data_IF_842760464764
#
_entry.id   IF_842760464764
#
_cell.length_a   1.000
_cell.length_b   1.000
_cell.length_c   1.000
_cell.angle_alpha   90.00
_cell.angle_beta   90.00
_cell.angle_gamma   90.00
#
_symmetry.space_group_name_H-M   'P 1'
#
loop_
_entity.id
_entity.type
_entity.pdbx_description
1 polymer ?
#
# COMPACT_ATOMS: atom_id res chain seq x y z
N UNK A 1 -12.30 13.94 -6.61
CA UNK A 1 -11.39 12.78 -7.37
C UNK A 1 -10.16 12.88 -6.85
N UNK A 2 -9.87 11.54 -6.63
CA UNK A 2 -8.72 11.17 -5.63
C UNK A 2 -7.36 10.98 -6.07
N UNK A 3 -6.57 11.35 -4.92
CA UNK A 3 -5.04 11.64 -5.75
C UNK A 3 -4.37 10.27 -6.48
N UNK A 4 -5.23 9.24 -5.78
CA UNK A 4 -4.51 8.11 -6.23
C UNK A 4 -5.13 7.71 -8.25
N UNK A 5 -6.09 8.16 -8.08
CA UNK A 5 -6.17 8.65 -9.85
C UNK A 5 -5.26 9.24 -10.53
N UNK A 6 -4.88 10.34 -10.16
CA UNK A 6 -4.11 11.29 -10.57
C UNK A 6 -2.86 10.66 -11.00
N UNK A 7 -2.01 10.11 -9.74
CA UNK A 7 -1.22 9.25 -10.15
C UNK A 7 -1.21 8.04 -10.97
N UNK A 8 -2.11 7.55 -10.88
CA UNK A 8 -2.16 6.44 -12.26
C UNK A 8 -2.54 6.96 -13.51
N UNK A 9 -3.02 7.97 -13.80
CA UNK A 9 -2.67 8.68 -15.05
C UNK A 9 -1.69 9.33 -15.63
N UNK A 10 -0.90 10.49 -14.52
CA UNK A 10 0.04 10.48 -15.07
C UNK A 10 1.37 8.94 -15.63
N UNK A 11 1.15 7.70 -14.46
CA UNK A 11 2.09 6.59 -14.90
C UNK A 11 1.59 6.05 -16.19
N UNK A 12 0.48 5.94 -16.61
CA UNK A 12 0.23 5.84 -18.06
C UNK A 12 0.42 6.91 -19.13
N UNK A 13 0.82 8.11 -18.76
CA UNK A 13 0.91 9.39 -19.87
C UNK A 13 2.98 9.00 -19.63
N UNK A 14 3.01 8.27 -18.57
CA UNK A 14 4.76 8.18 -18.82
C UNK A 14 5.04 6.95 -19.41
N UNK A 15 4.25 5.95 -19.20
CA UNK A 15 4.38 4.36 -19.84
C UNK A 15 4.13 4.45 -21.24
N UNK A 16 3.26 5.62 -22.07
CA UNK A 16 3.25 5.99 -23.00
C UNK A 16 4.54 6.60 -24.03
N UNK A 17 5.01 7.58 -23.57
CA UNK A 17 5.64 8.41 -23.73
C UNK A 17 7.42 7.32 -23.58
N UNK A 18 7.76 6.40 -22.88
CA UNK A 18 8.54 5.69 -22.93
C UNK A 18 8.52 4.19 -23.97
N UNK A 19 7.31 3.90 -25.05
CA UNK A 19 6.77 3.22 -25.46
C UNK A 19 6.77 3.93 -26.70
N UNK A 20 6.75 5.45 -26.99
CA UNK A 20 6.79 6.25 -28.30
C UNK A 20 5.72 6.03 -28.95
N UNK A 21 4.40 5.69 -27.83
CA UNK A 21 3.08 4.77 -28.11
C UNK A 21 2.29 6.85 -28.30
N UNK A 22 1.27 6.77 -29.48
CA UNK A 22 -0.14 7.64 -29.39
C UNK A 22 -0.93 7.31 -28.96
N UNK A 23 -2.16 8.29 -28.92
CA UNK A 23 -3.46 7.71 -28.64
C UNK A 23 -4.15 7.67 -29.66
N UNK A 24 -3.09 7.38 -30.71
CA UNK A 24 -4.27 7.23 -32.33
C UNK A 24 -4.00 5.66 -32.49
N UNK A 25 -2.96 4.84 -31.80
CA UNK A 25 -2.24 3.85 -32.07
C UNK A 25 -3.75 2.77 -31.14
N UNK A 26 -4.40 3.30 -30.58
CA UNK A 26 -5.32 3.15 -29.60
C UNK A 26 -5.12 1.67 -29.29
N UNK A 27 -3.54 1.45 -28.57
CA UNK A 27 -3.14 0.78 -27.67
C UNK A 27 -3.78 0.34 -26.49
N UNK A 28 -4.57 -0.84 -25.98
CA UNK A 28 -4.84 -1.24 -24.88
C UNK A 28 -3.58 -1.65 -23.50
N UNK A 29 -4.05 -0.44 -22.13
CA UNK A 29 -3.59 -0.34 -21.18
C UNK A 29 -3.00 -1.26 -20.93
N UNK A 30 -3.01 -2.53 -20.83
CA UNK A 30 -3.27 -4.19 -20.58
C UNK A 30 -2.04 -4.32 -21.61
N UNK A 31 -1.73 -4.02 -22.63
CA UNK A 31 -0.66 -4.27 -23.28
C UNK A 31 0.61 -3.58 -23.45
N UNK A 32 0.30 -1.63 -23.10
CA UNK A 32 1.32 -0.91 -22.22
C UNK A 32 1.92 -1.35 -21.16
N UNK A 33 1.53 -1.97 -20.08
CA UNK A 33 1.60 -2.78 -19.12
C UNK A 33 2.53 -4.09 -18.64
N UNK A 34 1.99 -4.51 -20.01
CA UNK A 34 3.52 -6.14 -20.44
C UNK A 34 4.51 -5.85 -20.90
N UNK A 35 4.51 -4.73 -22.08
CA UNK A 35 5.50 -4.12 -22.36
C UNK A 35 6.43 -3.61 -21.07
N UNK A 36 6.26 -2.42 -20.89
CA UNK A 36 6.71 -1.95 -19.70
C UNK A 36 7.51 -2.68 -18.22
N UNK A 37 6.57 -3.27 -18.30
CA UNK A 37 6.64 -4.64 -16.83
C UNK A 37 6.77 -3.63 -15.32
N UNK A 38 6.36 -2.42 -15.86
CA UNK A 38 6.55 -1.32 -14.40
C UNK A 38 5.26 -1.64 -13.41
N UNK A 39 5.98 -1.54 -12.31
CA UNK A 39 4.70 -1.65 -11.14
C UNK A 39 3.80 -0.38 -10.56
N UNK A 40 2.59 -0.89 -10.43
CA UNK A 40 1.50 -0.34 -10.41
C UNK A 40 1.54 0.36 -9.34
N UNK A 41 1.59 2.04 -9.08
CA UNK A 41 1.75 3.13 -8.05
C UNK A 41 0.79 2.82 -7.42
N UNK A 42 -0.17 1.94 -7.33
CA UNK A 42 -1.16 1.80 -6.13
C UNK A 42 -0.64 0.42 -5.05
N UNK A 43 0.45 -0.22 -5.55
CA UNK A 43 0.93 -1.59 -5.31
C UNK A 43 2.17 -0.62 -4.40
N UNK A 44 2.68 0.22 -5.22
CA UNK A 44 4.33 0.96 -5.06
C UNK A 44 3.59 2.01 -3.97
N UNK A 45 2.47 2.57 -3.94
CA UNK A 45 2.15 3.84 -2.70
C UNK A 45 2.12 2.76 -1.40
N UNK A 46 1.51 2.00 -1.32
CA UNK A 46 0.92 1.35 -0.63
C UNK A 46 2.29 -0.02 0.63
N UNK A 47 2.99 0.30 -0.69
CA UNK A 47 4.07 -0.52 0.02
C UNK A 47 4.87 0.41 0.46
N UNK A 48 5.46 1.65 0.17
CA UNK A 48 5.98 2.74 0.15
C UNK A 48 5.27 3.20 2.14
N UNK A 49 4.24 3.38 1.89
CA UNK A 49 3.53 3.98 3.25
C UNK A 49 3.95 2.82 4.75
N UNK A 50 4.01 1.67 4.19
CA UNK A 50 4.22 0.62 5.25
C UNK A 50 5.62 0.65 5.43
N UNK A 51 6.68 0.82 4.43
CA UNK A 51 7.79 0.73 4.87
C UNK A 51 8.22 2.20 5.77
N UNK A 52 7.40 3.22 5.34
CA UNK A 52 7.64 4.44 6.16
C UNK A 52 7.09 4.35 7.24
N UNK A 53 6.24 3.46 7.54
CA UNK A 53 4.95 3.38 8.86
C UNK A 53 6.35 2.65 10.03
N UNK A 54 6.45 1.39 9.30
CA UNK A 54 7.51 0.42 9.95
C UNK A 54 9.09 1.00 10.18
N UNK A 55 9.33 2.03 9.20
CA UNK A 55 10.36 2.84 10.03
C UNK A 55 10.52 3.49 10.81
N UNK A 56 9.86 4.40 10.70
CA UNK A 56 8.96 5.22 12.11
C UNK A 56 9.01 4.15 13.46
N UNK A 57 8.20 3.40 13.35
CA UNK A 57 8.30 2.68 14.41
C UNK A 57 9.77 2.09 15.07
N UNK A 58 10.43 1.69 14.36
CA UNK A 58 11.89 1.54 14.82
C UNK A 58 12.53 2.61 15.19
N UNK A 59 12.16 3.49 15.05
CA UNK A 59 13.25 5.04 15.87
C UNK A 59 13.21 4.78 17.28
N UNK A 60 13.80 4.94 17.82
CA UNK A 60 14.10 5.30 19.46
C UNK A 60 14.27 6.53 19.66
N UNK A 61 14.07 7.64 19.18
CA UNK A 61 14.79 8.67 18.86
C UNK A 61 13.85 9.42 20.16
N UNK A 62 12.71 9.45 20.71
CA UNK A 62 11.64 9.94 20.80
C UNK A 62 10.83 10.81 20.57
N UNK A 63 10.52 10.94 19.31
CA UNK A 63 10.38 11.54 17.99
C UNK A 63 8.87 11.52 18.20
N UNK A 64 7.93 12.54 17.07
CA UNK A 64 6.48 12.81 17.59
C UNK A 64 6.18 11.43 16.57
N UNK A 65 7.11 10.21 15.40
CA UNK A 65 6.68 9.57 14.98
C UNK A 65 6.35 8.39 15.64
N UNK A 66 6.52 7.71 16.68
CA UNK A 66 5.91 6.78 17.31
C UNK A 66 4.67 6.93 17.87
N UNK A 67 4.78 8.01 18.67
CA UNK A 67 3.86 8.75 19.20
C UNK A 67 2.48 8.64 18.32
N UNK A 68 2.44 9.34 16.97
CA UNK A 68 1.50 9.47 16.32
C UNK A 68 0.75 8.15 16.07
N UNK A 69 1.89 7.57 15.56
CA UNK A 69 1.14 5.70 15.55
C UNK A 69 0.54 5.22 16.54
N UNK A 70 0.85 5.33 17.74
CA UNK A 70 0.31 5.27 18.90
C UNK A 70 -1.08 6.19 19.45
N UNK A 71 -1.12 7.20 18.90
CA UNK A 71 -1.81 7.99 19.27
C UNK A 71 -3.71 7.27 19.01
N UNK A 72 -4.51 7.42 20.28
CA UNK A 72 -5.78 6.91 20.53
C UNK A 72 -6.17 8.15 20.80
N UNK A 73 -7.68 8.79 19.74
CA UNK A 73 -8.67 9.16 20.24
C UNK A 73 -9.59 8.69 21.19
N UNK A 74 -9.30 9.69 22.70
CA UNK A 74 -10.35 9.50 23.45
C UNK A 74 -11.84 9.61 23.34
N UNK A 75 -12.50 9.91 22.53
CA UNK A 75 -14.08 10.04 22.41
C UNK A 75 -14.38 8.60 21.26
N UNK A 76 -13.74 7.91 20.99
CA UNK A 76 -14.33 6.60 20.10
C UNK A 76 -13.91 5.38 20.52
N UNK A 77 -14.52 4.63 20.47
CA UNK A 77 -14.06 3.04 20.25
C UNK A 77 -14.35 2.69 18.75
N UNK A 78 -12.84 2.28 18.46
CA UNK A 78 -12.18 2.08 17.08
C UNK A 78 -12.10 0.97 17.17
N UNK A 79 -12.66 -0.06 16.27
CA UNK A 79 -11.67 -1.62 16.33
C UNK A 79 -10.02 -1.18 15.72
N UNK A 80 -9.33 -1.82 16.48
CA UNK A 80 -8.08 -1.73 16.55
C UNK A 80 -7.40 -1.60 14.95
N UNK A 81 -6.96 -0.98 14.69
CA UNK A 81 -6.57 -0.88 13.05
C UNK A 81 -4.71 -1.63 13.50
N UNK A 82 -4.67 -2.09 14.68
CA UNK A 82 -2.76 -2.25 14.60
C UNK A 82 -3.61 -4.23 14.75
N UNK A 83 -4.97 -4.16 15.41
CA UNK A 83 -5.93 -6.03 15.14
C UNK A 83 -6.26 -6.41 13.83
N UNK A 84 -7.08 -5.56 13.14
CA UNK A 84 -8.09 -5.66 12.14
C UNK A 84 -6.88 -5.68 11.16
N UNK A 85 -5.97 -5.16 10.83
CA UNK A 85 -4.79 -4.79 9.85
C UNK A 85 -4.07 -6.25 9.51
N UNK A 86 -4.03 -6.80 9.91
CA UNK A 86 -2.97 -8.12 10.28
C UNK A 86 -4.11 -9.23 9.28
N UNK A 87 -5.46 -9.18 9.44
CA UNK A 87 -6.17 -10.13 9.00
C UNK A 87 -7.13 -9.53 7.87
N UNK A 88 -6.94 -8.22 6.98
CA UNK A 88 -7.56 -7.91 6.02
C UNK A 88 -6.06 -8.47 5.11
N UNK A 89 -5.26 -8.77 4.72
CA UNK A 89 -4.34 -9.05 3.98
C UNK A 89 -3.96 -10.38 3.72
N UNK A 90 -4.30 -11.20 4.70
CA UNK A 90 -3.96 -12.75 4.63
C UNK A 90 -5.01 -13.22 4.19
N UNK A 91 -6.25 -12.83 4.47
CA UNK A 91 -7.75 -13.47 3.63
C UNK A 91 -7.84 -13.14 2.26
N UNK A 92 -6.89 -12.56 1.43
CA UNK A 92 -7.11 -12.00 0.15
C UNK A 92 -6.50 -12.69 -0.72
N UNK A 93 -6.01 -13.77 -0.10
CA UNK A 93 -4.85 -14.14 -0.65
C UNK A 93 -4.70 -15.86 -0.64
N UNK A 94 -5.45 -16.30 0.58
CA UNK A 94 -5.49 -18.04 1.07
C UNK A 94 -6.53 -18.66 1.89
N UNK A 95 -7.04 -19.52 1.88
CA UNK A 95 -7.75 -19.96 3.00
C UNK A 95 -7.02 -21.28 2.89
N UNK A 96 -7.86 -21.89 3.94
CA UNK A 96 -7.06 -22.44 5.50
C UNK A 96 -5.67 -23.25 5.18
N UNK A 97 -4.74 -23.85 6.07
CA UNK A 97 -4.18 -24.38 6.85
C UNK A 97 -3.40 -24.30 8.22
N UNK A 98 -3.37 -24.68 9.36
CA UNK A 98 -2.97 -24.77 10.44
C UNK A 98 -2.03 -23.58 10.98
N UNK A 99 -1.78 -22.14 11.71
CA UNK A 99 -0.55 -22.17 12.72
C UNK A 99 -1.39 -21.82 13.77
N UNK A 100 -1.91 -22.59 14.74
CA UNK A 100 -1.66 -22.46 16.19
C UNK A 100 -0.46 -22.24 17.14
N UNK A 101 -0.47 -21.52 17.90
CA UNK A 101 0.61 -20.98 18.72
C UNK A 101 1.61 -20.25 18.72
N UNK A 102 1.40 -18.69 19.15
CA UNK A 102 2.27 -17.60 19.54
C UNK A 102 1.45 -16.32 19.31
N UNK A 103 1.24 -15.47 20.10
CA UNK A 103 1.94 -14.86 21.50
C UNK A 103 0.88 -14.74 22.55
N UNK A 104 1.25 -15.60 23.63
CA UNK A 104 1.04 -14.99 25.20
C UNK A 104 1.36 -13.54 25.35
N UNK A 105 0.21 -12.98 25.81
CA UNK A 105 0.72 -11.78 26.73
C UNK A 105 1.43 -11.40 27.40
N UNK A 106 1.97 -10.29 27.07
CA UNK A 106 3.22 -9.41 28.47
C UNK A 106 2.78 -8.68 28.10
#
# INVERSE_FOLDING_TARGET
MGLIRRLRVTQRAMERAMLGVSLRDKIRNVEIRRRTRVTDIDQRDAKLKWQWAGHIVRKRDGSWGPKVLEWQPRTGKRSLLVLHFREAQFESQHAPITFLSYVRFK
#
